data_IF_282752601094
#
_entry.id   IF_282752601094
#
_cell.length_a   1.000
_cell.length_b   1.000
_cell.length_c   1.000
_cell.angle_alpha   90.00
_cell.angle_beta   90.00
_cell.angle_gamma   90.00
#
_symmetry.space_group_name_H-M   'P 1'
#
loop_
_entity.id
_entity.type
_entity.pdbx_description
1 polymer ?
#
# COMPACT_ATOMS: atom_id res chain seq x y z
N UNK A 1 -1.76 -47.73 11.81
CA UNK A 1 -2.46 -47.68 12.39
C UNK A 1 -3.61 -46.96 11.74
N UNK A 2 -4.71 -47.77 11.88
CA UNK A 2 -6.20 -47.32 11.67
C UNK A 2 -6.79 -46.02 12.21
N UNK A 3 -7.13 -44.81 11.42
CA UNK A 3 -7.76 -43.98 11.53
C UNK A 3 -9.06 -43.86 12.61
N UNK A 4 -9.18 -45.38 12.89
CA UNK A 4 -10.72 -45.42 13.53
C UNK A 4 -10.18 -45.65 15.22
N UNK A 5 -8.61 -46.20 15.46
CA UNK A 5 -8.19 -46.54 16.81
C UNK A 5 -7.47 -45.52 17.23
N UNK A 6 -8.65 -44.08 17.74
CA UNK A 6 -8.80 -43.23 18.68
C UNK A 6 -8.63 -43.45 19.72
N UNK A 7 -7.65 -43.73 20.88
CA UNK A 7 -8.26 -44.08 22.26
C UNK A 7 -8.72 -42.30 23.22
N UNK A 8 -9.70 -42.67 23.93
CA UNK A 8 -10.21 -41.97 24.55
C UNK A 8 -9.25 -41.61 25.62
N UNK A 9 -9.32 -39.99 25.97
CA UNK A 9 -8.21 -39.50 26.66
C UNK A 9 -8.72 -38.58 27.67
N UNK A 10 -8.85 -38.29 28.96
CA UNK A 10 -8.89 -37.15 29.92
C UNK A 10 -8.13 -36.16 29.79
N UNK A 11 -8.49 -34.72 29.78
CA UNK A 11 -7.77 -33.83 29.95
C UNK A 11 -8.06 -33.13 31.22
N UNK A 12 -6.77 -33.39 32.21
CA UNK A 12 -7.01 -32.48 33.46
C UNK A 12 -7.08 -31.33 33.29
N UNK A 13 -7.38 -30.79 34.30
CA UNK A 13 -7.60 -29.27 34.17
C UNK A 13 -8.66 -28.41 33.14
N UNK A 14 -9.00 -28.81 32.07
CA UNK A 14 -10.43 -28.80 31.64
C UNK A 14 -11.59 -29.03 32.30
N UNK A 15 -12.61 -28.25 32.12
CA UNK A 15 -13.81 -28.83 33.08
C UNK A 15 -15.16 -28.76 31.47
N UNK A 16 -15.96 -29.73 31.32
CA UNK A 16 -16.72 -29.62 30.46
C UNK A 16 -17.69 -28.84 31.08
N UNK A 17 -19.31 -28.44 29.61
CA UNK A 17 -20.07 -27.83 30.55
C UNK A 17 -21.15 -28.30 31.34
N UNK A 18 -20.82 -29.67 32.01
CA UNK A 18 -21.21 -30.51 32.75
C UNK A 18 -20.45 -30.35 34.04
N UNK A 19 -19.35 -29.70 34.24
CA UNK A 19 -18.47 -29.32 35.45
C UNK A 19 -17.18 -30.91 35.48
N UNK A 20 -17.53 -31.74 34.12
CA UNK A 20 -16.69 -32.80 34.62
C UNK A 20 -15.35 -32.55 33.45
N UNK A 21 -14.42 -33.75 33.66
CA UNK A 21 -13.54 -33.84 32.84
C UNK A 21 -13.49 -33.68 31.23
N UNK A 22 -12.81 -32.75 30.97
CA UNK A 22 -12.89 -33.12 29.32
C UNK A 22 -12.58 -34.19 28.88
N UNK A 23 -13.27 -34.61 28.12
CA UNK A 23 -12.91 -35.69 26.88
C UNK A 23 -12.57 -35.56 25.87
N UNK A 24 -10.97 -36.65 25.60
CA UNK A 24 -10.58 -35.93 24.44
C UNK A 24 -10.33 -37.44 23.25
N UNK A 25 -10.70 -37.33 22.13
CA UNK A 25 -10.60 -38.86 21.37
C UNK A 25 -9.43 -38.46 20.06
N UNK A 26 -8.49 -37.47 20.34
CA UNK A 26 -7.12 -37.24 19.50
C UNK A 26 -5.98 -38.27 20.12
N UNK A 27 -5.35 -38.25 19.34
CA UNK A 27 -3.57 -39.08 20.19
C UNK A 27 -2.77 -37.88 20.63
N UNK A 28 -2.48 -38.49 22.04
CA UNK A 28 -1.91 -37.68 23.16
C UNK A 28 -1.04 -36.60 22.69
N UNK A 29 -0.32 -37.10 21.23
CA UNK A 29 0.46 -36.00 20.76
C UNK A 29 0.48 -34.76 20.15
N UNK A 30 -1.15 -34.87 19.94
CA UNK A 30 -1.73 -33.24 19.68
C UNK A 30 -2.45 -32.67 21.14
N UNK A 31 -2.61 -33.48 21.92
CA UNK A 31 -3.10 -32.41 23.13
C UNK A 31 -2.58 -31.31 23.45
N UNK A 32 -1.15 -30.92 23.17
CA UNK A 32 -0.32 -30.06 23.63
C UNK A 32 -1.19 -28.67 22.92
N UNK A 33 -1.88 -29.07 21.90
CA UNK A 33 -2.93 -28.27 21.04
C UNK A 33 -4.55 -28.30 20.88
N UNK A 34 -4.19 -28.91 22.41
CA UNK A 34 -6.01 -28.43 22.41
C UNK A 34 -6.43 -27.53 22.65
N UNK A 35 -7.13 -26.81 21.68
CA UNK A 35 -8.47 -25.75 21.82
C UNK A 35 -9.93 -25.97 21.66
N UNK A 36 -10.72 -25.32 22.65
CA UNK A 36 -11.79 -26.10 22.64
C UNK A 36 -12.73 -25.18 21.18
N UNK A 37 -12.17 -24.26 20.87
CA UNK A 37 -12.29 -23.73 19.59
C UNK A 37 -12.67 -24.92 18.51
N UNK A 38 -11.57 -25.93 18.40
CA UNK A 38 -10.88 -26.54 17.26
C UNK A 38 -11.75 -28.08 16.78
N UNK A 39 -13.34 -27.00 16.56
CA UNK A 39 -14.55 -28.21 15.96
C UNK A 39 -15.24 -26.93 16.08
N UNK A 40 -15.54 -25.79 16.25
CA UNK A 40 -16.94 -25.18 16.27
C UNK A 40 -16.70 -24.58 14.22
N UNK A 41 -17.71 -24.50 14.08
CA UNK A 41 -18.17 -24.20 12.68
C UNK A 41 -17.84 -22.42 12.86
N UNK A 42 -16.93 -21.82 11.92
CA UNK A 42 -16.24 -20.43 12.11
C UNK A 42 -18.23 -19.55 11.96
N UNK A 43 -17.96 -19.00 12.56
CA UNK A 43 -19.14 -18.26 13.43
C UNK A 43 -19.37 -17.61 11.39
N UNK A 44 -20.04 -17.48 10.76
CA UNK A 44 -20.44 -16.53 9.39
C UNK A 44 -20.40 -15.36 9.46
N UNK A 45 -19.13 -14.54 9.05
CA UNK A 45 -19.18 -13.08 9.23
C UNK A 45 -19.93 -12.45 8.62
N UNK A 46 -20.64 -11.57 9.21
CA UNK A 46 -21.92 -10.48 8.46
C UNK A 46 -21.13 -9.73 7.38
N UNK A 47 -21.42 -9.75 6.15
CA UNK A 47 -20.47 -9.07 5.08
C UNK A 47 -20.33 -7.77 5.07
N UNK A 48 -20.39 -6.76 5.49
CA UNK A 48 -19.94 -5.71 6.05
C UNK A 48 -19.10 -5.61 6.81
N UNK A 49 -18.55 -7.00 7.98
CA UNK A 49 -17.36 -7.17 8.42
C UNK A 49 -16.53 -7.82 7.61
N UNK A 50 -16.54 -8.32 6.84
CA UNK A 50 -15.77 -9.55 5.91
C UNK A 50 -14.53 -8.27 5.80
N UNK A 51 -13.23 -8.93 5.81
CA UNK A 51 -11.97 -8.06 5.27
C UNK A 51 -12.05 -7.96 3.63
N UNK A 52 -11.88 -6.68 3.10
CA UNK A 52 -11.62 -6.25 1.79
C UNK A 52 -10.35 -7.10 1.13
N UNK A 53 -11.12 -8.18 0.10
CA UNK A 53 -9.74 -8.80 -0.88
C UNK A 53 -9.59 -7.90 -2.34
N UNK A 54 -8.49 -8.22 -2.17
CA UNK A 54 -8.17 -7.96 -3.68
C UNK A 54 -7.34 -9.21 -4.38
N UNK A 55 -7.38 -9.28 -5.44
CA UNK A 55 -7.48 -10.60 -6.20
C UNK A 55 -6.17 -9.57 -6.76
N UNK A 56 -5.45 -9.82 -6.88
CA UNK A 56 -3.76 -9.48 -8.01
C UNK A 56 -3.84 -10.87 -8.68
N UNK A 57 -4.17 -10.47 -10.38
CA UNK A 57 -3.87 -10.84 -11.31
C UNK A 57 -2.52 -10.68 -12.08
N UNK A 58 -1.47 -11.49 -12.38
CA UNK A 58 -0.25 -11.01 -12.81
C UNK A 58 -0.73 -11.61 -14.16
N UNK A 59 -0.91 -11.07 -15.58
CA UNK A 59 -1.00 -11.40 -16.50
C UNK A 59 1.04 -11.10 -17.63
N UNK A 60 1.40 -11.95 -17.58
CA UNK A 60 2.66 -11.86 -18.78
C UNK A 60 2.07 -11.61 -19.99
N UNK A 61 2.16 -10.77 -20.62
CA UNK A 61 2.09 -10.54 -22.34
C UNK A 61 3.41 -10.91 -22.84
N UNK A 62 2.83 -11.74 -24.33
CA UNK A 62 3.78 -12.06 -24.88
C UNK A 62 5.03 -11.20 -24.63
N UNK A 63 6.24 -12.01 -25.40
CA UNK A 63 7.94 -11.04 -25.43
C UNK A 63 7.50 -10.07 -26.83
N UNK A 64 6.82 -10.02 -27.13
CA UNK A 64 7.21 -8.88 -28.52
C UNK A 64 6.36 -8.00 -28.16
N UNK A 65 5.19 -7.99 -27.50
CA UNK A 65 4.57 -6.92 -26.54
C UNK A 65 4.79 -6.69 -25.49
N UNK A 66 5.92 -6.94 -25.02
CA UNK A 66 6.61 -5.93 -23.76
C UNK A 66 7.70 -5.66 -24.19
N UNK A 67 8.49 -6.08 -25.62
CA UNK A 67 9.40 -5.07 -26.07
C UNK A 67 8.44 -3.98 -26.68
N UNK A 68 7.47 -3.87 -27.63
CA UNK A 68 6.79 -2.54 -28.11
C UNK A 68 6.38 -1.71 -26.76
N UNK A 69 5.63 -2.41 -25.73
CA UNK A 69 5.37 -1.67 -24.56
C UNK A 69 6.58 -0.94 -23.61
N UNK A 70 7.93 -1.09 -23.84
CA UNK A 70 8.90 -1.06 -23.27
C UNK A 70 9.17 0.20 -24.23
N UNK A 71 9.48 0.35 -25.18
CA UNK A 71 9.78 0.91 -26.15
C UNK A 71 8.57 1.97 -26.53
N UNK A 72 7.03 2.00 -26.21
CA UNK A 72 6.18 3.10 -25.84
C UNK A 72 6.72 3.65 -24.95
N UNK A 73 6.76 2.78 -23.20
CA UNK A 73 7.44 3.93 -22.07
C UNK A 73 8.10 4.72 -22.18
N UNK A 74 9.35 4.40 -22.81
CA UNK A 74 10.08 5.09 -22.92
C UNK A 74 10.25 6.46 -23.87
N UNK A 75 9.81 6.31 -25.19
CA UNK A 75 8.98 7.42 -26.13
C UNK A 75 7.99 8.21 -25.41
N UNK A 76 6.76 7.88 -24.58
CA UNK A 76 6.00 8.51 -23.48
C UNK A 76 6.74 9.14 -22.62
N UNK A 77 8.13 8.58 -21.62
CA UNK A 77 8.58 9.45 -20.58
C UNK A 77 9.55 10.53 -21.72
N UNK A 78 10.12 10.41 -22.67
CA UNK A 78 10.96 11.47 -23.29
C UNK A 78 10.13 12.58 -24.13
N UNK A 79 8.52 12.30 -24.63
CA UNK A 79 8.18 13.48 -24.83
C UNK A 79 6.60 13.92 -24.19
N UNK A 80 6.48 13.00 -23.64
CA UNK A 80 4.83 13.17 -23.00
C UNK A 80 4.76 12.92 -21.76
N UNK A 81 5.31 12.74 -20.71
CA UNK A 81 5.11 12.59 -19.47
C UNK A 81 5.13 13.40 -18.77
N UNK A 82 5.92 14.97 -18.41
CA UNK A 82 6.04 15.64 -18.12
C UNK A 82 4.64 16.86 -18.13
N UNK A 83 4.34 17.40 -19.90
CA UNK A 83 3.34 17.92 -19.86
C UNK A 83 1.72 17.07 -19.44
N UNK A 84 2.07 15.57 -20.05
CA UNK A 84 0.31 15.32 -19.40
C UNK A 84 0.67 15.36 -18.05
N UNK A 85 1.15 14.93 -17.08
CA UNK A 85 1.53 14.64 -15.23
C UNK A 85 0.82 16.40 -14.96
N UNK A 86 1.45 17.00 -15.60
CA UNK A 86 1.04 18.66 -15.07
C UNK A 86 -0.38 18.98 -15.84
N UNK A 87 -0.85 18.62 -17.40
CA UNK A 87 -1.95 19.11 -17.02
C UNK A 87 -3.26 18.22 -16.48
N UNK A 88 -3.12 17.34 -16.57
CA UNK A 88 -4.24 15.97 -15.69
C UNK A 88 -3.89 16.52 -14.28
N UNK A 89 -2.99 16.58 -14.01
CA UNK A 89 -2.91 17.45 -12.10
C UNK A 89 -3.95 18.74 -11.84
N UNK A 90 -3.35 19.34 -12.81
CA UNK A 90 -4.19 20.87 -12.83
C UNK A 90 -5.68 21.02 -12.94
N UNK A 91 -5.90 19.82 -13.74
CA UNK A 91 -7.49 19.61 -14.06
C UNK A 91 -8.29 18.74 -12.93
N UNK A 92 -7.26 17.98 -11.93
CA UNK A 92 -7.75 17.57 -10.59
C UNK A 92 -7.63 18.15 -9.90
N UNK A 93 -6.71 19.63 -9.63
CA UNK A 93 -6.92 20.55 -8.52
C UNK A 93 -8.10 21.66 -8.75
N UNK A 94 -8.74 21.75 -9.47
CA UNK A 94 -9.45 22.63 -10.51
C UNK A 94 -10.94 22.22 -10.31
N UNK A 95 -10.79 20.82 -10.08
CA UNK A 95 -12.16 19.82 -10.85
C UNK A 95 -13.02 19.89 -12.12
N UNK A 96 -12.06 20.59 -12.54
CA UNK A 96 -12.50 20.90 -14.19
C UNK A 96 -12.51 19.60 -14.77
N UNK A 97 -13.90 19.24 -15.25
CA UNK A 97 -14.22 17.86 -15.91
C UNK A 97 -15.20 16.92 -15.70
N UNK A 98 -15.44 15.98 -16.05
CA UNK A 98 -16.20 14.78 -15.72
C UNK A 98 -15.83 14.39 -14.08
N UNK A 99 -16.44 13.58 -13.62
CA UNK A 99 -15.92 12.92 -12.16
C UNK A 99 -14.99 11.83 -13.32
N UNK A 100 -14.02 11.58 -13.46
CA UNK A 100 -12.77 11.07 -14.07
C UNK A 100 -12.18 10.24 -12.78
N UNK A 101 -11.70 8.57 -12.82
CA UNK A 101 -11.04 8.21 -11.77
C UNK A 101 -9.88 8.73 -11.69
N UNK A 102 -9.50 9.87 -10.80
CA UNK A 102 -8.50 10.48 -10.28
C UNK A 102 -7.28 8.86 -9.92
N UNK A 103 -8.03 7.89 -9.85
CA UNK A 103 -6.81 6.87 -9.45
C UNK A 103 -5.82 6.89 -10.65
N UNK A 104 -6.48 7.04 -11.95
CA UNK A 104 -5.22 6.67 -12.78
C UNK A 104 -3.92 7.75 -12.95
N UNK A 105 -4.16 8.72 -12.86
CA UNK A 105 -2.99 9.67 -12.43
C UNK A 105 -2.23 9.28 -11.11
N UNK A 106 -2.71 8.67 -9.97
CA UNK A 106 -1.93 8.22 -8.83
C UNK A 106 -0.93 6.84 -9.67
N UNK A 107 -1.67 6.16 -10.11
CA UNK A 107 -1.42 5.07 -11.12
C UNK A 107 -0.42 5.17 -12.07
N UNK A 108 -0.40 6.33 -12.73
CA UNK A 108 0.42 6.56 -13.91
C UNK A 108 1.82 6.93 -13.32
N UNK A 109 1.73 7.83 -12.32
CA UNK A 109 2.67 8.19 -11.63
C UNK A 109 3.36 7.51 -10.67
N UNK A 110 3.10 6.72 -9.83
CA UNK A 110 3.51 4.98 -9.97
C UNK A 110 4.19 4.42 -10.57
N UNK A 111 3.76 3.41 -11.81
CA UNK A 111 4.18 3.47 -12.64
C UNK A 111 5.37 3.87 -13.64
N UNK A 112 5.42 5.25 -14.36
CA UNK A 112 6.12 5.74 -14.88
C UNK A 112 7.65 5.92 -14.45
N UNK A 113 7.59 6.30 -13.20
CA UNK A 113 8.54 6.60 -12.32
C UNK A 113 9.10 5.58 -11.69
N UNK A 114 8.36 4.77 -11.30
CA UNK A 114 9.20 3.00 -11.04
C UNK A 114 9.54 2.58 -12.04
N UNK A 115 9.14 2.95 -13.23
CA UNK A 115 9.74 2.33 -14.53
C UNK A 115 11.03 3.27 -14.92
N UNK A 116 10.89 4.57 -14.98
CA UNK A 116 12.12 5.64 -15.25
C UNK A 116 13.41 4.70 -14.10
N UNK A 117 12.99 4.56 -12.82
CA UNK A 117 14.04 4.10 -11.97
C UNK A 117 14.84 3.09 -11.86
N UNK A 118 14.00 1.84 -12.77
CA UNK A 118 14.20 0.56 -12.80
C UNK A 118 15.11 0.59 -14.33
N UNK A 119 14.87 1.08 -15.21
CA UNK A 119 15.29 1.19 -16.56
C UNK A 119 16.71 1.97 -16.88
N UNK A 120 16.37 3.51 -16.74
CA UNK A 120 17.67 4.13 -16.98
C UNK A 120 17.37 5.47 -16.17
N UNK A 121 17.86 5.43 -15.36
CA UNK A 121 17.10 6.49 -13.90
C UNK A 121 17.70 8.22 -14.24
N UNK A 122 16.48 9.15 -15.06
CA UNK A 122 16.73 10.43 -15.69
C UNK A 122 15.76 10.81 -14.33
N UNK A 123 16.29 11.90 -14.06
CA UNK A 123 15.02 13.51 -13.37
C UNK A 123 14.75 14.23 -14.07
N UNK A 124 15.59 13.89 -14.97
CA UNK A 124 14.29 15.03 -16.42
C UNK A 124 13.45 14.25 -17.08
N UNK A 125 13.09 13.07 -16.84
CA UNK A 125 12.09 13.05 -17.54
C UNK A 125 10.56 12.72 -16.38
N UNK A 126 10.78 13.24 -15.26
CA UNK A 126 10.04 12.79 -14.34
C UNK A 126 10.15 14.46 -13.30
N UNK A 127 10.16 15.21 -13.96
CA UNK A 127 10.74 16.88 -13.03
C UNK A 127 9.64 17.39 -13.15
N UNK A 128 8.48 17.09 -13.83
CA UNK A 128 6.77 16.95 -13.21
C UNK A 128 6.25 16.51 -11.71
N UNK A 129 6.99 15.35 -11.67
CA UNK A 129 5.97 14.93 -10.80
C UNK A 129 7.04 14.81 -9.62
N UNK A 130 8.62 15.43 -10.10
CA UNK A 130 9.55 14.96 -8.75
C UNK A 130 10.23 16.27 -7.91
N UNK A 131 8.94 17.21 -7.19
CA UNK A 131 9.32 18.02 -6.25
C UNK A 131 8.26 18.26 -5.07
N UNK A 132 8.36 19.44 -4.11
CA UNK A 132 7.78 19.17 -2.76
C UNK A 132 6.55 19.67 -2.90
N UNK A 133 5.61 20.14 -4.22
CA UNK A 133 4.60 20.64 -4.26
C UNK A 133 3.74 18.99 -4.64
N UNK A 134 4.41 18.19 -5.03
CA UNK A 134 3.28 17.13 -5.39
C UNK A 134 3.54 16.36 -4.28
N UNK A 135 4.63 15.92 -3.41
CA UNK A 135 4.65 15.41 -2.11
C UNK A 135 3.21 15.98 -1.34
N UNK A 136 3.21 17.44 -1.37
CA UNK A 136 1.93 17.78 -0.83
C UNK A 136 0.83 17.70 -1.23
N UNK A 137 0.74 17.69 -2.56
CA UNK A 137 -0.65 17.05 -3.32
C UNK A 137 -1.02 16.03 -3.41
N UNK A 138 -0.33 14.84 -3.39
CA UNK A 138 -0.43 13.49 -3.00
C UNK A 138 -0.88 12.85 -1.39
N UNK A 139 -0.35 14.00 -0.57
CA UNK A 139 -0.91 14.05 1.04
C UNK A 139 -2.27 14.73 0.77
N UNK A 140 -2.63 15.74 0.75
CA UNK A 140 -3.73 16.01 0.81
C UNK A 140 -5.01 15.59 0.21
N UNK A 141 -4.77 14.98 -1.09
CA UNK A 141 -5.64 13.88 -1.60
C UNK A 141 -5.99 12.74 -0.85
N UNK A 142 -4.90 12.27 -0.12
CA UNK A 142 -4.89 11.12 0.82
C UNK A 142 -6.17 11.63 2.11
N UNK A 143 -5.34 12.53 2.53
CA UNK A 143 -6.20 13.03 3.69
C UNK A 143 -7.61 13.99 3.41
N UNK A 144 -8.09 14.46 2.61
CA UNK A 144 -9.18 14.87 1.84
C UNK A 144 -10.00 13.16 1.44
N UNK A 145 -9.57 12.45 1.13
CA UNK A 145 -10.44 11.14 0.67
C UNK A 145 -10.44 9.97 1.88
N UNK A 146 -9.72 10.34 3.07
CA UNK A 146 -9.69 9.38 4.75
C UNK A 146 -10.79 10.23 5.38
N UNK A 147 -11.26 11.84 4.99
CA UNK A 147 -12.62 12.56 5.60
C UNK A 147 -13.49 12.18 5.20
N UNK A 148 -13.13 11.89 3.33
CA UNK A 148 -14.47 11.61 2.79
C UNK A 148 -15.14 10.20 2.83
N UNK A 149 -14.29 9.24 3.07
CA UNK A 149 -14.81 7.78 3.87
C UNK A 149 -15.48 7.96 5.14
N UNK A 150 -15.16 8.88 5.78
CA UNK A 150 -16.01 8.88 7.16
C UNK A 150 -17.11 9.50 6.92
N UNK A 151 -17.28 10.60 6.15
CA UNK A 151 -18.67 11.19 5.50
C UNK A 151 -19.58 10.26 5.02
N UNK A 152 -19.07 9.19 3.71
CA UNK A 152 -19.43 8.91 2.56
C UNK A 152 -19.54 7.19 3.22
N UNK A 153 -19.93 6.40 3.86
CA UNK A 153 -19.78 5.26 4.62
C UNK A 153 -20.13 3.90 3.53
N UNK A 154 -21.06 4.62 2.70
CA UNK A 154 -21.59 3.93 1.48
C UNK A 154 -20.48 3.46 0.16
N UNK A 155 -19.77 4.59 0.83
CA UNK A 155 -18.52 4.08 -0.63
C UNK A 155 -17.41 3.74 -0.06
N UNK A 156 -17.13 3.58 0.79
CA UNK A 156 -15.87 2.98 1.35
C UNK A 156 -14.71 2.25 0.62
N UNK A 157 -15.19 1.19 0.51
CA UNK A 157 -14.34 0.51 -1.13
C UNK A 157 -13.80 1.01 -2.06
N UNK A 158 -14.29 2.46 -2.45
CA UNK A 158 -13.70 3.41 -3.68
C UNK A 158 -12.93 4.08 -3.04
N UNK A 159 -13.40 5.05 -1.81
CA UNK A 159 -12.54 6.23 -1.23
C UNK A 159 -11.09 4.90 -0.68
N UNK A 160 -11.16 3.58 -0.20
CA UNK A 160 -10.28 2.47 0.46
C UNK A 160 -8.72 2.36 -0.94
N UNK A 161 -9.54 2.55 -2.20
CA UNK A 161 -8.57 2.03 -3.35
C UNK A 161 -8.26 3.06 -4.03
N UNK A 162 -8.79 4.48 -3.93
CA UNK A 162 -7.66 5.58 -3.99
C UNK A 162 -7.02 6.04 -3.21
N UNK A 163 -7.23 5.79 -1.58
CA UNK A 163 -6.01 6.24 -0.59
C UNK A 163 -4.67 4.86 -1.06
N UNK A 164 -5.10 3.79 -1.02
CA UNK A 164 -4.39 2.81 -1.66
C UNK A 164 -3.32 2.89 -2.44
N UNK A 165 -3.82 3.46 -4.28
CA UNK A 165 -3.10 3.97 -5.02
C UNK A 165 -1.95 5.39 -4.76
N UNK A 166 -2.78 6.22 -4.06
CA UNK A 166 -1.88 7.17 -3.70
C UNK A 166 -0.96 6.83 -3.02
N UNK A 167 -0.80 5.98 -1.62
CA UNK A 167 -0.05 5.48 -1.39
C UNK A 167 0.85 4.88 -1.81
N UNK A 168 0.69 3.98 -2.97
CA UNK A 168 1.55 3.67 -4.01
C UNK A 168 2.24 4.82 -4.62
N UNK A 169 1.69 5.51 -5.05
CA UNK A 169 2.50 6.79 -5.91
C UNK A 169 3.59 7.12 -4.96
N UNK A 170 3.12 7.67 -3.60
CA UNK A 170 3.98 8.24 -2.72
C UNK A 170 5.10 7.28 -2.25
N UNK A 171 4.95 6.32 -2.14
CA UNK A 171 5.88 5.10 -2.01
C UNK A 171 7.12 5.25 -3.10
N UNK A 172 6.61 5.54 -4.56
CA UNK A 172 7.34 5.25 -5.44
C UNK A 172 7.96 6.87 -5.40
N UNK A 173 7.16 7.80 -4.71
CA UNK A 173 8.00 9.45 -4.69
C UNK A 173 9.20 9.07 -3.45
N UNK A 174 9.17 8.35 -2.74
CA UNK A 174 10.13 7.86 -1.46
C UNK A 174 11.11 7.48 -2.29
N UNK A 175 11.16 6.84 -2.59
CA UNK A 175 11.90 5.31 -3.49
C UNK A 175 12.80 6.03 -4.99
N UNK A 176 11.97 6.95 -5.73
CA UNK A 176 12.99 7.94 -6.15
C UNK A 176 13.58 8.63 -5.69
N UNK A 177 13.03 9.60 -4.75
CA UNK A 177 14.49 10.82 -3.86
C UNK A 177 15.46 9.99 -3.34
N UNK A 178 15.80 8.89 -2.78
CA UNK A 178 16.07 7.68 -2.90
C UNK A 178 17.29 7.09 -3.77
N UNK A 179 16.80 6.82 -4.77
CA UNK A 179 17.66 6.75 -6.06
C UNK A 179 18.16 8.28 -6.80
N UNK A 180 17.32 9.20 -6.12
CA UNK A 180 18.54 10.72 -6.52
C UNK A 180 19.85 10.89 -5.52
N UNK A 181 19.60 10.30 -4.53
CA UNK A 181 20.54 10.55 -3.41
C UNK A 181 22.07 9.72 -3.99
N UNK A 182 21.71 8.86 -4.84
CA UNK A 182 22.86 7.68 -5.13
C UNK A 182 22.93 8.35 -7.43
N UNK A 183 22.38 9.64 -7.69
CA UNK A 183 22.74 9.85 -8.68
C UNK A 183 24.03 10.23 -8.75
N UNK A 184 24.93 10.19 -9.87
CA UNK A 184 26.08 11.01 -10.31
C UNK A 184 26.11 12.63 -10.29
N UNK A 185 25.07 12.84 -10.81
CA UNK A 185 24.72 14.38 -10.74
C UNK A 185 24.78 15.23 -9.08
N UNK A 186 25.74 16.17 -9.12
CA UNK A 186 25.47 16.85 -7.91
C UNK A 186 24.41 17.82 -7.73
N UNK A 187 24.03 18.49 -8.65
CA UNK A 187 22.81 19.23 -9.09
C UNK A 187 21.42 18.37 -8.37
N UNK A 188 21.29 16.65 -9.21
CA UNK A 188 20.04 16.09 -8.26
C UNK A 188 20.35 15.76 -7.28
N UNK A 189 21.17 15.43 -6.51
CA UNK A 189 21.72 15.19 -5.15
C UNK A 189 21.39 16.56 -4.84
N UNK A 190 21.61 17.16 -4.73
CA UNK A 190 21.46 18.35 -3.76
C UNK A 190 19.65 18.75 -4.07
N UNK A 191 19.34 19.14 -5.18
CA UNK A 191 17.91 18.97 -5.33
C UNK A 191 16.74 17.72 -4.50
N UNK A 192 17.13 16.41 -4.32
CA UNK A 192 17.29 15.88 -3.32
C UNK A 192 17.26 16.05 -2.02
N UNK A 193 18.13 16.61 -1.47
CA UNK A 193 18.28 17.06 0.20
C UNK A 193 17.61 18.69 0.37
N UNK A 194 17.23 19.19 -0.27
CA UNK A 194 16.18 20.08 -0.78
C UNK A 194 14.81 19.32 -0.41
N UNK A 195 14.43 18.86 -1.06
CA UNK A 195 13.28 18.09 -1.21
C UNK A 195 12.92 17.12 0.38
N UNK A 196 13.98 16.50 0.32
CA UNK A 196 14.29 15.31 1.89
C UNK A 196 14.01 16.42 2.86
N UNK A 197 14.60 17.96 3.19
CA UNK A 197 15.01 18.81 4.00
C UNK A 197 13.03 19.15 4.19
N UNK A 198 12.56 19.72 3.73
CA UNK A 198 11.14 19.97 3.62
C UNK A 198 9.96 18.89 3.87
N UNK A 199 10.12 18.15 3.13
CA UNK A 199 9.33 16.46 3.90
C UNK A 199 9.49 15.89 5.21
N UNK A 200 10.77 16.36 5.83
CA UNK A 200 11.42 15.69 7.14
C UNK A 200 11.47 16.97 7.93
N UNK A 201 11.20 18.35 8.00
CA UNK A 201 11.24 19.24 8.65
C UNK A 201 9.31 19.72 9.37
N UNK A 202 8.71 19.46 7.97
CA UNK A 202 7.34 19.29 7.92
C UNK A 202 6.73 18.14 8.84
N UNK A 203 5.88 18.55 10.08
CA UNK A 203 5.42 17.56 10.93
C UNK A 203 4.15 16.92 10.32
N UNK A 204 3.58 17.67 9.20
CA UNK A 204 2.38 16.95 8.23
C UNK A 204 3.01 16.11 7.78
N UNK A 205 4.07 15.70 6.91
CA UNK A 205 4.72 14.59 6.61
C UNK A 205 5.11 13.40 7.48
N UNK A 206 5.38 13.82 8.75
CA UNK A 206 5.57 12.81 9.67
C UNK A 206 4.45 11.92 10.68
N UNK A 207 3.30 13.00 10.16
CA UNK A 207 2.10 12.58 11.48
C UNK A 207 0.99 11.87 10.21
N UNK A 208 1.37 11.82 8.81
CA UNK A 208 0.60 10.66 7.86
C UNK A 208 0.78 9.65 7.87
N UNK A 209 2.39 9.40 7.90
CA UNK A 209 1.92 7.81 8.08
C UNK A 209 1.67 7.32 9.67
N UNK A 210 1.41 7.65 10.54
CA UNK A 210 0.90 7.37 11.46
C UNK A 210 -0.53 7.47 11.74
N UNK A 211 -1.27 8.73 11.21
CA UNK A 211 -2.37 8.66 10.83
C UNK A 211 -3.22 7.57 9.83
N UNK A 212 -2.39 7.00 8.80
CA UNK A 212 -2.67 6.11 7.95
C UNK A 212 -2.76 4.10 8.51
N UNK A 213 -2.16 4.77 9.62
CA UNK A 213 -1.85 3.67 10.72
C UNK A 213 -3.45 3.25 11.79
N UNK A 214 -3.41 4.38 12.17
CA UNK A 214 -4.56 4.85 12.85
C UNK A 214 -5.95 4.68 12.50
N UNK A 215 -5.82 4.93 10.97
CA UNK A 215 -7.49 4.41 10.57
C UNK A 215 -7.51 3.15 9.58
N UNK A 216 -6.80 2.47 10.16
CA UNK A 216 -6.39 1.05 9.17
C UNK A 216 -7.71 0.30 10.27
N UNK A 217 -8.07 -0.37 9.64
CA UNK A 217 -9.05 -1.70 9.93
C UNK A 217 -9.88 -2.55 8.73
N UNK A 218 -9.72 -3.85 8.93
CA UNK A 218 -10.03 -4.83 7.82
C UNK A 218 -10.81 -4.55 7.51
N UNK A 219 -12.10 -4.04 7.82
CA UNK A 219 -13.67 -3.50 6.83
C UNK A 219 -13.29 -2.40 6.31
N UNK A 220 -12.27 -1.48 6.09
CA UNK A 220 -12.04 -0.28 5.70
C UNK A 220 -11.14 -0.32 4.22
N UNK A 221 -9.98 -1.34 4.75
CA UNK A 221 -8.89 -1.50 4.12
C UNK A 221 -8.63 -3.04 3.75
N UNK A 222 -7.63 -3.49 2.99
CA UNK A 222 -7.01 -4.52 2.36
C UNK A 222 -5.84 -5.21 2.94
N UNK A 223 -5.44 -6.21 3.02
CA UNK A 223 -4.48 -6.72 3.60
C UNK A 223 -3.06 -6.07 2.73
N UNK A 224 -3.21 -5.93 1.38
CA UNK A 224 -1.97 -5.90 0.42
C UNK A 224 -1.68 -4.13 0.77
N UNK A 225 -2.87 -3.39 1.08
CA UNK A 225 -2.70 -1.88 1.61
C UNK A 225 -2.00 -1.97 3.11
N UNK A 226 -2.31 -2.95 3.74
CA UNK A 226 -1.18 -2.79 5.29
C UNK A 226 0.35 -3.04 5.29
N UNK A 227 0.58 -3.97 4.01
CA UNK A 227 1.70 -4.68 3.42
C UNK A 227 2.52 -3.37 3.09
N UNK A 228 1.76 -2.47 2.27
CA UNK A 228 2.29 -1.62 1.53
C UNK A 228 2.59 -0.57 2.14
N UNK A 229 1.86 -0.09 3.27
CA UNK A 229 1.71 1.07 4.32
C UNK A 229 3.01 0.74 5.14
N UNK A 230 3.32 -0.64 6.08
CA UNK A 230 4.40 -1.04 6.45
C UNK A 230 5.67 -0.74 5.70
N UNK A 231 5.88 -1.23 4.19
CA UNK A 231 6.71 -1.03 3.50
C UNK A 231 7.17 0.39 2.96
N UNK A 232 6.15 1.26 2.59
CA UNK A 232 6.38 2.57 2.89
C UNK A 232 6.80 3.56 4.38
N UNK A 233 6.69 3.15 5.30
CA UNK A 233 6.82 3.65 6.47
C UNK A 233 8.30 3.09 6.71
N UNK A 234 8.58 1.62 6.60
CA UNK A 234 10.26 1.16 6.66
C UNK A 234 10.82 2.30 5.46
N UNK A 235 10.79 2.57 4.37
CA UNK A 235 11.38 3.39 3.60
C UNK A 235 11.64 4.92 4.35
N UNK A 236 10.52 5.22 4.36
CA UNK A 236 10.74 6.80 5.25
C UNK A 236 11.34 7.12 6.67
N UNK A 237 11.45 5.96 7.25
CA UNK A 237 12.05 5.70 8.58
C UNK A 237 13.53 5.85 8.24
N UNK A 238 14.10 4.52 7.20
CA UNK A 238 15.24 4.87 6.72
C UNK A 238 15.87 5.67 6.28
N UNK A 239 15.09 6.61 5.79
CA UNK A 239 15.52 7.63 5.16
C UNK A 239 15.45 8.77 6.08
N UNK A 240 14.63 8.77 7.25
CA UNK A 240 14.52 9.88 7.95
C UNK A 240 16.49 9.39 9.54
N UNK A 241 16.19 8.31 9.41
CA UNK A 241 17.28 7.55 10.34
C UNK A 241 18.63 8.47 9.51
N UNK A 242 19.10 8.15 8.14
CA UNK A 242 20.03 8.33 7.39
C UNK A 242 20.25 9.80 7.74
N UNK A 243 18.96 10.83 7.29
CA UNK A 243 18.92 12.55 7.27
C UNK A 243 19.54 13.26 9.11
N UNK A 244 19.38 12.64 10.16
CA UNK A 244 19.65 12.75 11.15
C UNK A 244 20.64 11.82 11.68
N UNK A 245 21.66 11.52 10.85
CA UNK A 245 22.69 11.21 11.25
C UNK A 245 23.75 11.55 10.46
#
# INVERSE_FOLDING_TARGET
RHSRFGGTFIIKDHKSISDRDQIYHKPPSKATKFSVDSGKERLNMPKNKKPLTQTTSERRSAFSVRLFLKEFCVEFLNGAYNPLMYKVRENLVRAVGQPNDETYYFWAMKFFMEFNRLYKFQVKLISETMHQQIFHFVQTQMEGWLENMIVDKKKIPAWSRRIHQALKAYQELLLTLQAMDRSPEQSVRESSRVIKSNIFYQSEYRELIIYLFNVFTETKFTRVYLKDLVETTHIFLKMLEHFCS
#
